data_IF_841889843900
#
_entry.id   IF_841889843900
#
_cell.length_a   1.000
_cell.length_b   1.000
_cell.length_c   1.000
_cell.angle_alpha   90.00
_cell.angle_beta   90.00
_cell.angle_gamma   90.00
#
_symmetry.space_group_name_H-M   'P 1'
#
loop_
_entity.id
_entity.type
_entity.pdbx_description
1 polymer ?
#
# COMPACT_ATOMS: atom_id res chain seq x y z
N UNK A 1 50.06 26.41 40.57
CA UNK A 1 48.79 26.11 40.69
C UNK A 1 48.28 24.89 39.73
N UNK A 2 48.49 23.81 40.34
CA UNK A 2 47.96 22.62 39.52
C UNK A 2 46.90 21.84 39.92
N UNK A 3 45.74 21.78 39.39
CA UNK A 3 44.32 21.47 39.48
C UNK A 3 44.07 20.39 38.96
N UNK A 4 43.59 19.35 39.71
CA UNK A 4 43.72 17.85 39.57
C UNK A 4 42.68 18.07 38.60
N UNK A 5 42.78 17.26 37.09
CA UNK A 5 41.73 16.41 36.68
C UNK A 5 41.34 14.91 36.78
N UNK A 6 41.29 14.71 38.05
CA UNK A 6 41.11 13.05 37.97
C UNK A 6 40.02 12.55 38.45
N UNK A 7 39.07 13.62 38.66
CA UNK A 7 37.61 12.96 39.28
C UNK A 7 36.11 12.63 38.25
N UNK A 8 36.95 12.97 36.86
CA UNK A 8 35.48 12.61 36.01
C UNK A 8 35.73 11.47 35.27
N UNK A 9 36.45 10.46 35.33
CA UNK A 9 36.89 9.53 34.49
C UNK A 9 36.09 8.49 34.88
N UNK A 10 35.47 8.05 36.06
CA UNK A 10 34.38 6.76 36.61
C UNK A 10 33.32 6.57 36.40
N UNK A 11 32.84 8.35 36.55
CA UNK A 11 31.31 8.26 35.82
C UNK A 11 30.88 7.96 34.64
N UNK A 12 31.99 7.96 33.74
CA UNK A 12 32.03 7.64 31.97
C UNK A 12 31.87 6.41 32.01
N UNK A 13 32.94 5.27 32.71
CA UNK A 13 33.14 4.07 32.68
C UNK A 13 31.97 3.21 33.06
N UNK A 14 31.25 4.05 33.98
CA UNK A 14 29.51 3.11 34.74
C UNK A 14 28.84 3.31 33.75
N UNK A 15 28.46 4.18 32.88
CA UNK A 15 27.64 4.76 31.73
C UNK A 15 28.21 3.73 30.71
N UNK A 16 29.25 3.53 30.00
CA UNK A 16 29.45 2.30 29.38
C UNK A 16 29.00 0.74 29.24
N UNK A 17 29.55 0.55 30.76
CA UNK A 17 29.10 -0.65 31.30
C UNK A 17 27.33 -0.84 31.36
N UNK A 18 26.58 0.15 31.82
CA UNK A 18 25.36 0.09 31.83
C UNK A 18 24.48 0.25 30.30
N UNK A 19 25.21 0.77 29.48
CA UNK A 19 24.93 0.61 28.03
C UNK A 19 25.06 -0.69 27.06
N UNK A 20 26.36 -1.23 27.35
CA UNK A 20 26.63 -2.75 27.40
C UNK A 20 25.52 -3.76 27.69
N UNK A 21 25.14 -3.61 28.62
CA UNK A 21 24.49 -4.59 29.32
C UNK A 21 22.93 -4.74 28.79
N UNK A 22 22.99 -3.33 28.29
CA UNK A 22 21.11 -2.83 27.75
C UNK A 22 21.17 -3.31 26.82
N UNK A 23 22.43 -2.79 26.13
CA UNK A 23 22.26 -4.26 24.49
C UNK A 23 22.86 -5.69 24.91
N UNK A 24 23.39 -6.38 25.41
CA UNK A 24 23.32 -7.55 25.79
C UNK A 24 21.55 -7.97 26.18
N UNK A 25 20.84 -7.09 26.96
CA UNK A 25 19.86 -7.08 26.91
C UNK A 25 18.43 -7.45 25.67
N UNK A 26 19.25 -6.23 25.11
CA UNK A 26 18.17 -7.01 23.79
C UNK A 26 18.35 -7.32 22.68
N UNK A 27 19.60 -7.58 22.52
CA UNK A 27 20.24 -9.03 21.45
C UNK A 27 19.92 -9.98 22.26
N UNK A 28 19.17 -10.12 23.12
CA UNK A 28 19.00 -11.55 24.24
C UNK A 28 17.50 -11.43 23.82
N UNK A 29 16.74 -11.01 23.95
CA UNK A 29 15.26 -10.18 23.53
C UNK A 29 14.81 -10.51 22.09
N UNK A 30 15.76 -9.66 21.09
CA UNK A 30 15.70 -10.17 19.97
C UNK A 30 15.78 -11.61 19.00
N UNK A 31 17.15 -12.00 19.77
CA UNK A 31 17.06 -13.85 19.87
C UNK A 31 16.44 -14.74 20.02
N UNK A 32 15.25 -14.26 20.46
CA UNK A 32 14.38 -14.79 21.48
C UNK A 32 13.02 -14.84 20.29
N UNK A 33 13.18 -13.52 19.84
CA UNK A 33 12.06 -13.07 19.00
C UNK A 33 11.91 -13.28 17.53
N UNK A 34 13.85 -13.56 17.25
CA UNK A 34 14.12 -14.11 15.60
C UNK A 34 14.27 -15.54 15.98
N UNK A 35 14.15 -15.93 16.90
CA UNK A 35 13.81 -17.97 17.08
C UNK A 35 12.59 -18.38 15.85
N UNK A 36 12.73 -19.15 14.78
CA UNK A 36 11.24 -19.35 14.03
C UNK A 36 10.63 -20.24 15.11
N UNK A 37 9.48 -19.18 15.69
CA UNK A 37 8.01 -19.79 15.93
C UNK A 37 7.65 -21.26 14.92
N UNK A 38 7.98 -22.28 15.88
CA UNK A 38 7.53 -23.47 14.77
C UNK A 38 6.03 -23.39 13.88
N UNK A 39 5.66 -23.10 13.23
CA UNK A 39 4.67 -22.36 11.90
C UNK A 39 3.65 -22.50 13.02
N UNK A 40 3.35 -21.46 13.68
CA UNK A 40 2.07 -21.05 14.36
C UNK A 40 0.94 -21.10 13.31
N UNK A 41 0.33 -22.16 13.04
CA UNK A 41 -0.95 -22.34 12.24
C UNK A 41 -1.58 -20.64 12.04
N UNK A 42 -1.38 -19.81 10.87
CA UNK A 42 -1.87 -18.83 10.94
C UNK A 42 -3.58 -18.43 11.02
N UNK A 43 -3.94 -19.59 10.83
CA UNK A 43 -5.47 -20.16 10.94
C UNK A 43 -5.49 -19.77 11.97
N UNK A 44 -4.81 -20.27 13.23
CA UNK A 44 -5.46 -20.17 14.66
C UNK A 44 -5.30 -18.88 15.24
N UNK A 45 -4.22 -17.70 14.38
CA UNK A 45 -4.37 -16.30 14.60
C UNK A 45 -5.31 -15.70 14.49
N UNK A 46 -5.65 -16.16 13.09
CA UNK A 46 -7.21 -15.30 12.53
C UNK A 46 -8.23 -15.70 12.70
N UNK A 47 -8.59 -17.06 13.61
CA UNK A 47 -9.54 -17.41 14.22
C UNK A 47 -9.99 -16.81 15.59
N UNK A 48 -8.69 -16.38 16.85
CA UNK A 48 -8.68 -15.71 17.38
C UNK A 48 -9.07 -13.67 17.34
N UNK A 49 -8.19 -13.58 16.20
CA UNK A 49 -9.10 -12.22 15.64
C UNK A 49 -10.17 -11.66 15.55
N UNK A 50 -11.47 -13.09 15.35
CA UNK A 50 -12.04 -12.86 14.28
C UNK A 50 -13.10 -13.03 15.73
N UNK A 51 -12.65 -14.20 16.54
CA UNK A 51 -13.09 -14.00 18.18
C UNK A 51 -13.33 -12.91 19.09
N UNK A 52 -11.88 -12.40 18.71
CA UNK A 52 -12.13 -10.83 19.80
C UNK A 52 -12.84 -10.00 18.99
N UNK A 53 -12.93 -9.54 17.65
CA UNK A 53 -13.85 -8.79 16.53
C UNK A 53 -15.24 -9.20 17.01
N UNK A 54 -15.86 -10.47 17.20
CA UNK A 54 -17.29 -10.57 17.34
C UNK A 54 -17.74 -10.17 18.38
N UNK A 55 -16.81 -10.68 19.80
CA UNK A 55 -17.09 -10.10 21.50
C UNK A 55 -17.31 -8.78 21.16
N UNK A 56 -16.36 -7.96 20.34
CA UNK A 56 -16.08 -6.68 20.24
C UNK A 56 -17.72 -6.06 19.90
N UNK A 57 -18.03 -6.71 18.47
CA UNK A 57 -19.47 -5.98 17.68
C UNK A 57 -20.45 -5.81 18.60
N UNK A 58 -20.55 -7.71 19.38
CA UNK A 58 -21.55 -8.14 19.97
C UNK A 58 -21.53 -6.90 21.37
N UNK A 59 -20.67 -6.49 21.88
CA UNK A 59 -20.83 -5.46 23.28
C UNK A 59 -21.09 -4.01 22.92
N UNK A 60 -21.12 -3.98 21.48
CA UNK A 60 -21.19 -2.18 21.07
C UNK A 60 -22.94 -2.65 20.19
N UNK A 61 -23.98 -3.14 20.12
CA UNK A 61 -24.89 -2.73 20.14
C UNK A 61 -26.09 -2.32 21.08
N UNK A 62 -25.62 -1.57 21.57
CA UNK A 62 -26.80 -1.32 23.01
C UNK A 62 -25.70 -0.04 23.32
N UNK A 63 -24.80 0.86 22.58
CA UNK A 63 -24.59 2.42 23.29
C UNK A 63 -24.71 3.50 21.91
N UNK A 64 -25.92 3.63 22.06
CA UNK A 64 -26.56 5.28 21.14
C UNK A 64 -25.98 6.19 22.23
N UNK A 65 -24.98 6.41 22.11
CA UNK A 65 -24.10 7.70 22.59
C UNK A 65 -22.80 8.33 21.76
N UNK A 66 -23.36 9.43 21.32
CA UNK A 66 -22.55 10.44 20.13
C UNK A 66 -21.66 10.85 21.63
N UNK A 67 -20.07 10.48 21.10
CA UNK A 67 -19.28 11.00 22.08
C UNK A 67 -18.28 12.12 20.64
N UNK A 68 -18.82 13.15 21.00
CA UNK A 68 -17.94 14.50 20.83
C UNK A 68 -16.90 14.34 21.64
N UNK A 69 -15.72 13.72 21.25
CA UNK A 69 -14.73 13.47 22.38
C UNK A 69 -13.75 15.02 22.25
N UNK A 70 -13.59 15.89 22.86
CA UNK A 70 -12.91 16.71 22.71
C UNK A 70 -11.35 17.00 22.27
N UNK A 71 -11.12 17.77 21.42
CA UNK A 71 -9.34 17.96 20.72
C UNK A 71 -8.67 18.39 21.67
N UNK A 72 -8.04 17.42 22.88
CA UNK A 72 -7.45 18.01 23.40
C UNK A 72 -5.79 18.03 22.58
N UNK A 73 -5.25 18.84 22.00
CA UNK A 73 -4.13 19.36 21.85
C UNK A 73 -2.72 18.72 22.15
N UNK A 74 -2.65 17.24 21.45
CA UNK A 74 -1.76 16.48 21.03
C UNK A 74 -1.17 16.75 19.63
N UNK A 75 -0.32 17.13 19.39
CA UNK A 75 0.38 17.06 17.95
C UNK A 75 0.90 15.53 18.10
N UNK A 76 -0.20 15.10 17.31
CA UNK A 76 -0.26 13.39 16.48
C UNK A 76 0.93 13.52 15.47
N UNK A 77 1.97 13.15 16.42
CA UNK A 77 3.26 12.95 15.44
C UNK A 77 2.35 12.05 14.27
N UNK A 78 2.14 12.62 12.78
CA UNK A 78 1.33 11.96 11.87
C UNK A 78 2.55 10.54 11.33
N UNK A 79 1.76 9.46 11.07
CA UNK A 79 2.35 8.37 10.94
C UNK A 79 3.17 8.71 9.79
N UNK A 80 4.30 7.89 9.53
CA UNK A 80 5.38 8.05 8.57
C UNK A 80 4.10 7.50 7.05
N UNK A 81 4.45 8.48 6.56
CA UNK A 81 3.43 8.13 5.52
C UNK A 81 4.09 6.79 4.79
N UNK A 82 2.67 5.54 4.26
CA UNK A 82 3.25 4.46 3.96
C UNK A 82 4.16 4.74 2.84
N UNK A 83 5.24 3.60 2.87
CA UNK A 83 6.13 3.40 1.97
C UNK A 83 5.93 2.51 1.28
N UNK A 84 5.44 2.68 0.17
CA UNK A 84 4.84 0.92 -1.15
C UNK A 84 4.45 0.27 -0.58
N UNK A 85 3.35 -0.24 0.80
CA UNK A 85 3.39 -1.52 1.29
C UNK A 85 1.55 -1.54 1.02
N UNK A 86 1.21 -2.27 0.41
CA UNK A 86 -0.15 -2.77 0.31
C UNK A 86 -1.20 -2.29 1.56
N UNK A 87 -2.21 -1.86 1.09
CA UNK A 87 -3.60 -1.53 1.73
C UNK A 87 -4.78 -2.30 0.94
N UNK A 88 -5.26 -2.52 1.74
CA UNK A 88 -6.46 -3.55 2.06
C UNK A 88 -7.38 -3.47 0.68
N UNK A 89 -7.96 -4.29 0.03
CA UNK A 89 -8.65 -4.30 -0.76
C UNK A 89 -9.94 -3.08 -0.68
N UNK A 90 -9.89 -2.30 -1.60
CA UNK A 90 -10.96 -1.22 -1.35
C UNK A 90 -12.46 -1.75 -1.15
N UNK A 91 -13.44 -1.62 -0.33
CA UNK A 91 -15.10 -2.14 -0.24
C UNK A 91 -15.14 -0.84 -1.96
N UNK A 92 -15.74 -1.92 -2.67
CA UNK A 92 -15.96 -1.54 -4.08
C UNK A 92 -17.21 -0.54 -3.33
N UNK A 93 -17.24 1.00 -3.94
CA UNK A 93 -18.61 1.52 -4.17
C UNK A 93 -19.14 1.42 -5.29
N UNK A 94 -19.97 0.10 -5.45
CA UNK A 94 -20.45 -0.41 -6.71
C UNK A 94 -21.71 -1.59 -6.46
N UNK A 95 -22.26 -1.95 -5.17
CA UNK A 95 -23.61 -2.58 -5.15
C UNK A 95 -24.63 -1.48 -5.38
N UNK A 96 -24.80 -0.27 -5.46
CA UNK A 96 -25.94 0.38 -6.00
C UNK A 96 -26.88 0.34 -7.30
N UNK A 97 -27.68 -0.51 -7.58
CA UNK A 97 -27.99 -0.28 -8.63
C UNK A 97 -28.44 0.89 -9.61
N UNK A 98 -28.54 1.79 -9.02
CA UNK A 98 -28.74 3.16 -9.24
C UNK A 98 -27.77 3.98 -10.43
N UNK A 99 -26.46 3.79 -10.09
CA UNK A 99 -25.30 3.71 -11.22
C UNK A 99 -25.08 2.85 -12.46
N UNK A 100 -25.76 2.03 -12.77
CA UNK A 100 -25.72 1.76 -14.42
C UNK A 100 -26.22 3.18 -15.28
N UNK A 101 -27.02 4.07 -14.90
CA UNK A 101 -27.00 5.11 -15.98
C UNK A 101 -26.43 5.69 -16.70
N UNK A 102 -24.79 5.92 -15.93
CA UNK A 102 -24.16 7.05 -16.44
C UNK A 102 -22.33 6.11 -16.31
N UNK A 103 -22.76 4.96 -16.69
CA UNK A 103 -21.25 4.14 -16.56
C UNK A 103 -19.94 4.58 -17.89
N UNK A 104 -20.56 6.02 -18.80
CA UNK A 104 -19.73 6.40 -19.61
C UNK A 104 -19.30 7.63 -19.19
N UNK A 105 -19.86 8.20 -18.10
CA UNK A 105 -19.60 9.38 -17.08
C UNK A 105 -18.44 8.76 -16.11
N UNK A 106 -18.75 7.96 -15.81
CA UNK A 106 -17.93 7.00 -14.14
C UNK A 106 -16.70 6.84 -14.91
N UNK A 107 -16.66 6.30 -16.15
CA UNK A 107 -15.46 5.90 -16.98
C UNK A 107 -14.62 6.98 -17.51
N UNK A 108 -14.97 8.19 -17.67
CA UNK A 108 -14.74 9.36 -18.44
C UNK A 108 -14.06 10.36 -17.23
N UNK A 109 -14.78 9.76 -16.06
CA UNK A 109 -13.90 10.44 -14.33
C UNK A 109 -12.70 9.51 -14.12
N UNK A 110 -13.15 8.64 -13.97
CA UNK A 110 -11.78 7.25 -13.91
C UNK A 110 -10.56 7.10 -14.76
N UNK A 111 -11.12 7.72 -16.41
CA UNK A 111 -10.01 8.08 -16.96
C UNK A 111 -9.29 9.42 -16.80
N UNK A 112 -10.06 10.57 -16.64
CA UNK A 112 -9.45 11.81 -16.44
C UNK A 112 -8.57 11.92 -14.94
N UNK A 113 -8.84 10.67 -13.62
CA UNK A 113 -8.39 10.70 -12.83
C UNK A 113 -6.69 10.20 -13.01
N UNK A 114 -7.28 8.70 -13.99
CA UNK A 114 -6.08 8.19 -14.27
C UNK A 114 -4.79 9.11 -15.10
N UNK A 115 -5.43 10.04 -16.34
CA UNK A 115 -4.43 11.03 -16.38
C UNK A 115 -4.25 11.58 -15.37
N UNK A 116 -4.47 12.41 -14.59
CA UNK A 116 -4.18 13.44 -13.74
C UNK A 116 -3.07 12.85 -13.10
N UNK A 117 -3.29 11.73 -12.39
CA UNK A 117 -2.35 10.87 -11.81
C UNK A 117 -1.19 10.74 -12.63
N UNK A 118 -1.08 10.49 -13.98
CA UNK A 118 0.09 9.86 -14.62
C UNK A 118 0.73 11.83 -14.59
N UNK A 119 -0.04 13.10 -14.34
CA UNK A 119 0.63 14.23 -14.25
C UNK A 119 0.73 14.63 -13.39
N UNK A 120 0.87 13.85 -12.65
CA UNK A 120 1.12 14.43 -11.02
C UNK A 120 2.42 14.29 -10.32
N UNK A 121 3.37 15.28 -10.88
CA UNK A 121 5.25 15.60 -10.22
C UNK A 121 4.96 14.95 -9.26
N UNK A 122 4.26 14.50 -8.06
CA UNK A 122 4.40 14.31 -6.35
C UNK A 122 4.02 13.01 -5.97
N UNK A 123 3.31 12.30 -7.28
CA UNK A 123 3.06 11.03 -6.99
C UNK A 123 4.07 10.05 -7.45
N UNK A 124 4.73 9.19 -7.22
CA UNK A 124 5.53 8.42 -7.07
C UNK A 124 4.98 7.02 -7.60
N UNK A 125 4.40 6.90 -8.91
CA UNK A 125 4.10 5.76 -9.49
C UNK A 125 4.99 4.32 -9.19
N UNK A 126 4.08 3.35 -8.91
CA UNK A 126 5.05 2.25 -8.37
C UNK A 126 5.73 2.01 -9.83
N UNK A 127 7.18 1.61 -9.20
CA UNK A 127 8.14 1.25 -10.37
C UNK A 127 7.37 0.10 -11.61
N UNK A 128 6.78 -1.14 -10.44
CA UNK A 128 6.15 -1.99 -11.70
C UNK A 128 5.32 -1.42 -12.34
N UNK A 129 4.96 -0.43 -12.50
CA UNK A 129 3.43 0.39 -13.15
C UNK A 129 4.18 1.39 -14.16
N UNK A 130 5.42 1.54 -13.71
CA UNK A 130 6.16 2.83 -14.36
C UNK A 130 6.81 2.14 -15.80
N UNK A 131 7.00 0.75 -15.18
CA UNK A 131 7.71 -0.27 -16.29
C UNK A 131 6.78 -1.34 -17.53
N UNK A 132 5.57 -0.87 -16.69
CA UNK A 132 4.29 -1.64 -17.41
C UNK A 132 3.46 -1.39 -18.36
N UNK A 133 3.30 -0.03 -18.18
CA UNK A 133 2.82 1.11 -19.24
C UNK A 133 3.74 0.75 -20.58
N UNK A 134 5.17 1.30 -20.51
CA UNK A 134 5.83 1.56 -21.55
C UNK A 134 6.16 -0.05 -22.32
N UNK A 135 6.00 -0.96 -21.19
CA UNK A 135 6.47 -2.62 -21.57
C UNK A 135 4.64 -2.71 -22.15
N UNK A 136 3.80 -2.44 -22.01
CA UNK A 136 2.09 -3.21 -22.77
C UNK A 136 2.31 -2.32 -24.11
N UNK A 137 2.58 -1.05 -24.04
CA UNK A 137 2.90 0.09 -25.20
C UNK A 137 3.68 -0.66 -26.25
N UNK A 138 4.59 -0.85 -26.17
CA UNK A 138 5.69 -1.79 -26.86
C UNK A 138 5.50 -2.62 -27.18
N UNK A 139 5.06 -3.93 -26.40
CA UNK A 139 4.10 -4.95 -26.63
C UNK A 139 3.19 -5.03 -27.37
N UNK A 140 2.69 -4.05 -28.00
CA UNK A 140 1.71 -3.50 -28.61
C UNK A 140 1.84 -3.50 -30.01
N UNK A 141 3.06 -2.82 -30.02
CA UNK A 141 3.63 -2.01 -31.49
C UNK A 141 4.41 -3.52 -31.86
N UNK A 142 4.84 -4.12 -30.96
CA UNK A 142 5.32 -5.53 -31.41
C UNK A 142 4.58 -6.58 -32.04
N UNK A 143 3.31 -6.56 -31.01
CA UNK A 143 2.61 -7.30 -31.56
C UNK A 143 1.86 -7.38 -32.91
N UNK A 144 1.77 -5.92 -33.17
CA UNK A 144 1.24 -5.41 -34.43
C UNK A 144 2.35 -5.66 -35.70
N UNK A 145 4.21 -5.49 -35.37
CA UNK A 145 5.13 -5.67 -36.53
C UNK A 145 5.39 -6.90 -36.68
N UNK A 146 5.53 -7.57 -35.58
CA UNK A 146 5.46 -8.78 -35.50
C UNK A 146 4.03 -10.38 -36.31
N UNK A 147 2.89 -9.71 -36.39
CA UNK A 147 1.98 -10.32 -37.52
C UNK A 147 1.94 -9.22 -38.76
N UNK A 148 2.40 -8.48 -38.66
CA UNK A 148 2.46 -7.66 -39.85
C UNK A 148 3.61 -8.14 -40.72
N UNK A 149 5.10 -8.42 -40.06
CA UNK A 149 6.21 -8.45 -41.05
C UNK A 149 6.47 -10.00 -40.97
N UNK A 150 6.41 -10.70 -40.12
CA UNK A 150 6.84 -11.93 -39.86
C UNK A 150 6.19 -13.10 -40.11
N UNK A 151 4.37 -13.20 -39.46
CA UNK A 151 3.39 -13.93 -39.82
C UNK A 151 2.31 -13.95 -40.32
N UNK A 152 2.57 -13.73 -41.78
CA UNK A 152 1.15 -13.37 -42.65
C UNK A 152 0.43 -14.50 -42.96
N UNK A 153 -0.01 -15.44 -42.50
CA UNK A 153 -0.75 -16.65 -42.23
C UNK A 153 -2.56 -15.86 -42.56
N UNK A 154 -3.00 -15.90 -43.42
CA UNK A 154 -4.09 -15.04 -44.27
C UNK A 154 -4.92 -15.36 -43.40
N UNK A 155 -5.44 -16.10 -42.55
CA UNK A 155 -6.78 -16.80 -41.64
C UNK A 155 -6.33 -16.47 -40.05
N UNK A 156 -5.35 -17.24 -39.52
CA UNK A 156 -4.62 -17.44 -38.36
C UNK A 156 -4.16 -15.99 -38.00
N UNK A 157 -3.35 -15.24 -38.49
CA UNK A 157 -2.45 -13.90 -38.22
C UNK A 157 -4.23 -12.88 -37.56
N UNK A 158 -4.90 -12.55 -38.17
CA UNK A 158 -5.78 -11.82 -37.18
C UNK A 158 -6.57 -11.98 -36.17
N UNK A 159 -7.23 -13.11 -36.09
CA UNK A 159 -7.70 -13.80 -35.20
C UNK A 159 -6.91 -13.56 -33.89
N UNK A 160 -5.41 -14.24 -33.86
CA UNK A 160 -4.79 -14.22 -32.88
C UNK A 160 -4.32 -13.01 -32.39
N UNK A 161 -3.76 -11.88 -33.42
CA UNK A 161 -3.29 -10.81 -33.43
C UNK A 161 -4.59 -9.89 -32.39
N UNK A 162 -5.92 -10.25 -32.73
CA UNK A 162 -7.26 -9.67 -31.79
C UNK A 162 -6.91 -10.27 -30.88
N UNK A 163 -6.96 -11.57 -30.40
CA UNK A 163 -6.89 -11.79 -29.05
C UNK A 163 -6.06 -11.57 -28.36
N UNK A 164 -4.63 -11.42 -28.72
CA UNK A 164 -3.28 -10.74 -27.97
C UNK A 164 -3.56 -9.39 -27.72
N UNK A 165 -4.29 -8.57 -28.62
CA UNK A 165 -4.79 -6.77 -28.77
C UNK A 165 -5.36 -6.96 -27.36
N UNK A 166 -6.39 -7.86 -27.67
CA UNK A 166 -7.76 -8.06 -26.33
C UNK A 166 -7.01 -8.19 -24.69
N UNK A 167 -6.34 -9.32 -24.86
CA UNK A 167 -5.65 -9.68 -23.55
C UNK A 167 -4.43 -8.60 -22.94
N UNK A 168 -3.82 -7.76 -23.88
CA UNK A 168 -3.24 -6.77 -23.19
C UNK A 168 -3.80 -5.57 -22.64
N UNK A 169 -4.78 -5.37 -23.67
CA UNK A 169 -6.21 -4.11 -23.32
C UNK A 169 -6.43 -4.49 -22.04
N UNK A 170 -6.82 -5.53 -21.60
CA UNK A 170 -7.31 -6.20 -20.27
C UNK A 170 -6.17 -5.90 -18.88
N UNK A 171 -4.79 -6.23 -19.45
CA UNK A 171 -4.10 -6.37 -18.68
C UNK A 171 -3.68 -4.85 -18.23
N UNK A 172 -3.79 -4.15 -19.18
CA UNK A 172 -3.48 -2.87 -18.99
C UNK A 172 -4.55 -1.88 -18.14
N UNK A 173 -5.51 -2.66 -18.65
CA UNK A 173 -7.06 -1.83 -17.44
C UNK A 173 -6.87 -2.41 -16.24
N UNK A 174 -6.85 -3.42 -15.93
CA UNK A 174 -6.42 -4.34 -14.36
C UNK A 174 -5.27 -3.34 -13.60
N UNK A 175 -4.15 -3.28 -14.57
CA UNK A 175 -2.97 -2.20 -13.97
C UNK A 175 -3.61 -1.14 -13.70
N UNK A 176 -4.54 -0.28 -14.50
CA UNK A 176 -4.47 1.31 -14.18
C UNK A 176 -5.81 0.83 -12.95
N UNK A 177 -6.71 0.53 -13.25
CA UNK A 177 -7.74 0.12 -11.87
C UNK A 177 -6.73 0.15 -10.42
N UNK A 178 -6.15 -0.66 -10.36
CA UNK A 178 -4.84 -1.29 -9.48
C UNK A 178 -4.45 -0.28 -8.88
N UNK A 179 -3.40 1.07 -9.44
CA UNK A 179 -3.32 1.96 -9.33
C UNK A 179 -4.13 3.17 -9.03
N UNK A 180 -4.95 3.44 -9.73
CA UNK A 180 -6.23 4.20 -9.08
C UNK A 180 -6.94 3.71 -8.03
N UNK A 181 -6.73 2.89 -7.52
CA UNK A 181 -7.41 2.30 -6.51
C UNK A 181 -6.20 2.95 -5.16
N UNK A 182 -5.15 2.67 -5.46
CA UNK A 182 -3.70 3.40 -4.52
C UNK A 182 -3.77 4.68 -4.67
N UNK A 183 -3.80 5.57 -5.47
CA UNK A 183 -4.21 7.15 -5.57
C UNK A 183 -5.17 7.19 -4.81
N UNK A 184 -6.56 6.73 -5.09
CA UNK A 184 -7.14 7.05 -3.99
C UNK A 184 -7.18 7.47 -2.57
N UNK A 185 -6.41 5.84 -2.60
CA UNK A 185 -5.97 6.00 -0.31
C UNK A 185 -4.97 7.01 -0.18
N UNK A 186 -3.97 7.36 -1.35
CA UNK A 186 -3.32 8.42 -0.93
C UNK A 186 -3.95 9.93 -1.38
N UNK A 187 -4.75 9.82 -1.45
CA UNK A 187 -5.59 10.98 -1.79
C UNK A 187 -6.58 11.14 -0.26
N UNK A 188 -6.72 10.46 -0.09
CA UNK A 188 -7.91 9.96 1.25
C UNK A 188 -7.01 10.44 2.50
N UNK A 189 -5.67 9.83 2.33
CA UNK A 189 -4.70 10.10 3.62
C UNK A 189 -4.45 11.69 3.42
N UNK A 190 -4.12 12.28 2.42
CA UNK A 190 -3.84 13.35 2.17
C UNK A 190 -4.73 14.06 2.99
N UNK A 191 -6.12 14.18 2.51
CA UNK A 191 -7.01 14.83 2.66
C UNK A 191 -7.39 14.98 4.59
N UNK A 192 -7.50 13.78 4.98
CA UNK A 192 -7.50 13.22 6.64
C UNK A 192 -6.27 13.78 7.42
N UNK A 193 -5.20 13.49 6.52
CA UNK A 193 -4.20 14.41 7.53
C UNK A 193 -3.28 15.33 7.27
N UNK A 194 -3.34 15.40 5.98
CA UNK A 194 -2.73 16.97 5.47
C UNK A 194 -3.25 17.88 6.18
N UNK A 195 -2.40 18.88 7.40
CA UNK A 195 -2.38 19.95 7.88
C UNK A 195 -2.24 21.07 7.28
N UNK A 196 -2.73 21.95 7.04
CA UNK A 196 -2.79 22.72 6.36
C UNK A 196 -1.34 24.07 6.79
#
# INVERSE_FOLDING_TARGET
MSVTTDEAAPAASEREAALEDRIRRLEAALAERAAPAPAADDDAVTDRVIAKLSAMAGASAGADRVLVLASDGSQQLAPPPPNGAVLHPPVAPGTDPIYRRWFFTQLWAEVQLAFRMYFDPHYRLSRTTQFAIPGIALLLVFNYFFFSVWVSIIFVSPVVERVLAVALGVLGYKLIVRELARYRDVLEYMARYGVR
#
